data_IF_424829954441
#
_entry.id   IF_424829954441
#
_cell.length_a   1.000
_cell.length_b   1.000
_cell.length_c   1.000
_cell.angle_alpha   90.00
_cell.angle_beta   90.00
_cell.angle_gamma   90.00
#
_symmetry.space_group_name_H-M   'P 1'
#
loop_
_entity.id
_entity.type
_entity.pdbx_description
1 polymer ?
#
# COMPACT_ATOMS: atom_id res chain seq x y z
N UNK A 1 88.04 92.50 6.74
CA UNK A 1 87.57 93.06 6.56
C UNK A 1 86.48 92.04 5.75
N UNK A 2 85.56 91.11 6.43
CA UNK A 2 84.08 90.65 6.18
C UNK A 2 83.63 89.92 6.88
N UNK A 3 83.08 90.51 7.33
CA UNK A 3 81.98 90.41 8.63
C UNK A 3 80.61 89.24 7.59
N UNK A 4 80.97 87.86 8.33
CA UNK A 4 80.22 86.75 7.86
C UNK A 4 78.48 86.85 7.30
N UNK A 5 77.97 86.27 6.77
CA UNK A 5 76.53 87.07 6.45
C UNK A 5 75.32 86.24 7.37
N UNK A 6 75.28 86.71 8.92
CA UNK A 6 74.48 86.06 10.15
C UNK A 6 72.75 86.47 9.25
N UNK A 7 73.33 87.35 8.97
CA UNK A 7 71.52 87.88 8.34
C UNK A 7 70.86 87.23 7.59
N UNK A 8 71.22 86.34 6.60
CA UNK A 8 70.86 85.68 5.74
C UNK A 8 70.36 84.58 5.99
N UNK A 9 70.95 84.04 7.33
CA UNK A 9 71.00 82.07 7.93
C UNK A 9 69.80 82.77 8.61
N UNK A 10 69.71 83.44 9.34
CA UNK A 10 68.61 84.03 10.29
C UNK A 10 67.48 84.52 9.21
N UNK A 11 66.96 85.04 8.49
CA UNK A 11 66.17 85.17 7.55
C UNK A 11 65.68 83.89 6.94
N UNK A 12 66.45 82.79 6.53
CA UNK A 12 66.39 81.45 6.16
C UNK A 12 65.60 80.47 7.34
N UNK A 13 66.14 80.23 8.57
CA UNK A 13 65.63 79.82 9.62
C UNK A 13 64.48 80.58 9.68
N UNK A 14 64.19 81.68 9.62
CA UNK A 14 62.72 82.45 10.09
C UNK A 14 61.76 82.13 8.90
N UNK A 15 62.38 82.44 7.69
CA UNK A 15 61.32 81.36 6.93
C UNK A 15 61.01 79.82 7.03
N UNK A 16 61.91 78.98 7.51
CA UNK A 16 60.95 77.49 7.31
C UNK A 16 60.24 77.54 8.54
N UNK A 17 60.93 78.26 9.71
CA UNK A 17 59.48 78.44 11.14
C UNK A 17 58.17 79.27 10.32
N UNK A 18 58.67 80.17 9.69
CA UNK A 18 57.08 80.25 9.53
C UNK A 18 56.32 79.79 8.30
N UNK A 19 57.11 79.01 7.40
CA UNK A 19 56.64 77.96 6.35
C UNK A 19 55.94 76.72 7.14
N UNK A 20 56.57 76.33 8.20
CA UNK A 20 56.12 74.99 9.26
C UNK A 20 54.85 75.39 9.78
N UNK A 21 55.17 76.77 10.32
CA UNK A 21 53.89 77.85 11.08
C UNK A 21 52.73 77.58 9.89
N UNK A 22 52.78 78.26 9.02
CA UNK A 22 51.61 78.53 8.08
C UNK A 22 51.20 77.62 7.36
N UNK A 23 51.92 76.42 7.12
CA UNK A 23 50.95 75.12 6.85
C UNK A 23 50.09 74.77 7.54
N UNK A 24 48.46 75.36 6.91
CA UNK A 24 47.02 75.04 7.48
C UNK A 24 46.75 73.67 7.44
N UNK A 25 47.70 72.72 7.20
CA UNK A 25 47.73 71.31 7.00
C UNK A 25 47.22 71.02 8.41
N UNK A 26 47.59 70.82 8.95
CA UNK A 26 47.15 70.59 11.06
C UNK A 26 46.28 70.99 11.26
N UNK A 27 46.09 72.53 10.96
CA UNK A 27 44.84 73.23 11.31
C UNK A 27 43.62 72.75 10.91
N UNK A 28 43.66 72.05 9.37
CA UNK A 28 42.79 71.35 8.73
C UNK A 28 42.43 70.17 9.05
N UNK A 29 43.36 69.58 9.39
CA UNK A 29 43.37 67.95 9.70
C UNK A 29 42.95 67.67 11.59
N UNK A 30 43.18 68.70 12.45
CA UNK A 30 42.60 68.94 13.24
C UNK A 30 40.73 68.91 13.46
N UNK A 31 40.55 69.60 12.60
CA UNK A 31 39.34 70.85 12.35
C UNK A 31 38.52 69.43 11.77
N UNK A 32 39.09 68.61 11.04
CA UNK A 32 38.42 67.20 10.28
C UNK A 32 38.41 66.29 11.19
N UNK A 33 39.50 66.08 12.10
CA UNK A 33 39.32 64.67 13.22
C UNK A 33 38.31 65.16 13.94
N UNK A 34 38.04 66.55 14.73
CA UNK A 34 36.66 67.02 15.75
C UNK A 34 35.48 66.80 14.29
N UNK A 35 35.76 66.93 13.63
CA UNK A 35 34.27 66.50 12.60
C UNK A 35 33.86 64.99 12.79
N UNK A 36 34.92 63.95 12.45
CA UNK A 36 34.87 62.87 12.44
C UNK A 36 34.55 62.34 14.13
N UNK A 37 35.25 63.04 14.94
CA UNK A 37 34.86 62.58 16.43
C UNK A 37 33.40 62.51 16.47
N UNK A 38 32.82 63.92 16.15
CA UNK A 38 31.19 64.69 16.42
C UNK A 38 30.76 63.46 15.87
N UNK A 39 31.21 63.06 14.47
CA UNK A 39 29.90 62.20 14.13
C UNK A 39 30.47 60.53 14.00
N UNK A 40 31.12 60.00 14.82
CA UNK A 40 31.36 58.84 15.19
C UNK A 40 30.50 58.78 16.57
N UNK A 41 30.44 59.86 17.56
CA UNK A 41 29.90 59.73 18.92
C UNK A 41 28.48 60.03 18.48
N UNK A 42 27.66 61.05 17.50
CA UNK A 42 26.13 60.67 16.92
C UNK A 42 25.99 59.60 16.52
N UNK A 43 26.63 58.92 15.95
CA UNK A 43 26.39 57.48 14.88
C UNK A 43 26.49 56.47 15.89
N UNK A 44 27.31 56.37 17.38
CA UNK A 44 27.47 56.40 18.15
C UNK A 44 25.78 55.97 18.81
N UNK A 45 25.33 56.97 19.61
CA UNK A 45 24.20 57.38 20.02
C UNK A 45 22.48 56.79 19.50
N UNK A 46 23.10 57.11 18.01
CA UNK A 46 21.86 56.55 17.45
C UNK A 46 21.92 54.82 17.16
N UNK A 47 22.72 54.66 17.07
CA UNK A 47 23.46 53.07 17.07
C UNK A 47 22.81 51.95 18.51
N UNK A 48 23.14 52.97 19.60
CA UNK A 48 22.55 52.60 20.95
C UNK A 48 21.40 52.60 21.14
N UNK A 49 20.44 53.84 20.85
CA UNK A 49 19.24 53.90 20.85
C UNK A 49 18.24 53.10 20.22
N UNK A 50 18.77 52.58 18.99
CA UNK A 50 18.13 51.44 18.18
C UNK A 50 18.27 50.53 18.76
N UNK A 51 19.70 49.74 19.36
CA UNK A 51 19.54 48.90 19.82
C UNK A 51 18.85 48.27 21.67
N UNK A 52 18.54 49.50 21.85
CA UNK A 52 17.46 49.78 23.23
C UNK A 52 16.14 49.53 22.81
N UNK A 53 15.99 50.54 21.65
CA UNK A 53 14.74 50.00 21.14
C UNK A 53 14.58 48.04 20.61
N UNK A 54 15.36 47.54 19.75
CA UNK A 54 15.37 46.47 19.98
C UNK A 54 15.55 45.66 20.76
N UNK A 55 16.39 45.58 21.83
CA UNK A 55 16.34 45.10 23.15
C UNK A 55 14.45 45.05 23.85
N UNK A 56 14.25 45.87 23.66
CA UNK A 56 12.27 46.36 24.06
C UNK A 56 11.92 45.68 23.36
N UNK A 57 11.53 45.59 22.22
CA UNK A 57 10.91 44.82 21.07
C UNK A 57 11.08 43.32 21.64
N UNK A 58 12.38 42.35 21.71
CA UNK A 58 12.32 41.16 21.94
C UNK A 58 11.72 41.19 23.44
N UNK A 59 12.36 41.81 24.07
CA UNK A 59 11.81 41.38 25.45
C UNK A 59 10.21 41.23 25.47
N UNK A 60 9.19 42.48 25.01
CA UNK A 60 7.76 41.93 24.39
C UNK A 60 7.96 41.15 23.74
N UNK A 61 8.05 40.34 23.10
CA UNK A 61 7.77 38.97 22.44
C UNK A 61 8.16 37.88 22.85
N UNK A 62 9.67 37.57 23.82
CA UNK A 62 9.51 36.76 25.29
C UNK A 62 8.36 36.95 26.08
N UNK A 63 7.94 38.26 26.50
CA UNK A 63 6.63 37.93 27.21
C UNK A 63 5.62 37.60 26.39
N UNK A 64 4.97 37.87 25.51
CA UNK A 64 3.85 37.22 24.84
C UNK A 64 4.49 36.11 23.95
N UNK A 65 5.55 35.39 23.92
CA UNK A 65 5.43 33.68 23.59
C UNK A 65 5.39 33.16 25.07
N UNK A 66 5.89 33.73 26.37
CA UNK A 66 5.12 33.13 27.51
C UNK A 66 4.07 32.80 27.82
N UNK A 67 3.67 34.06 27.94
CA UNK A 67 2.03 34.23 27.93
C UNK A 67 1.42 33.05 27.37
N UNK A 68 1.74 33.14 25.57
CA UNK A 68 0.51 32.13 24.84
C UNK A 68 0.78 30.60 25.46
N UNK A 69 2.54 30.29 25.43
CA UNK A 69 2.69 28.94 26.24
C UNK A 69 2.31 28.56 27.51
N UNK A 70 1.71 29.65 28.15
CA UNK A 70 1.16 29.40 29.67
C UNK A 70 -0.31 29.01 29.55
N UNK A 71 -1.22 29.93 28.74
CA UNK A 71 -2.34 29.89 28.04
C UNK A 71 -2.81 28.50 27.73
N UNK A 72 -1.93 28.06 26.51
CA UNK A 72 -1.80 26.91 25.96
C UNK A 72 -1.12 25.86 26.88
N UNK A 73 -1.23 25.70 27.94
CA UNK A 73 -0.34 24.59 28.96
C UNK A 73 -1.59 24.74 29.54
N UNK A 74 -2.57 25.77 30.18
CA UNK A 74 -3.55 25.65 30.80
C UNK A 74 -5.01 25.06 30.27
N UNK A 75 -4.83 25.71 28.84
CA UNK A 75 -6.31 25.08 27.91
C UNK A 75 -5.42 23.46 28.07
N UNK A 76 -4.14 22.77 27.50
CA UNK A 76 -4.12 21.44 27.50
C UNK A 76 -3.89 20.82 29.21
N UNK A 77 -4.13 21.36 30.08
CA UNK A 77 -4.45 20.72 31.64
C UNK A 77 -5.98 21.19 32.24
N UNK A 78 -6.49 21.58 31.08
CA UNK A 78 -8.14 21.69 31.28
C UNK A 78 -8.97 20.23 31.62
N UNK A 79 -9.28 19.82 32.64
CA UNK A 79 -9.39 18.52 33.31
C UNK A 79 -11.03 17.83 31.73
N UNK A 80 -11.38 18.76 31.81
CA UNK A 80 -12.17 18.19 30.72
C UNK A 80 -12.57 17.66 29.30
N UNK A 81 -11.11 18.73 28.98
CA UNK A 81 -10.87 18.65 27.58
C UNK A 81 -9.67 17.19 27.32
N UNK A 82 -8.88 16.98 28.05
CA UNK A 82 -7.94 16.13 28.73
C UNK A 82 -8.64 14.41 28.59
N UNK A 83 -9.96 14.51 29.40
CA UNK A 83 -11.09 12.98 30.08
C UNK A 83 -11.44 13.22 28.31
N UNK A 84 -12.29 14.11 27.71
CA UNK A 84 -12.67 13.68 26.68
C UNK A 84 -11.67 12.76 25.43
N UNK A 85 -9.90 13.38 25.52
CA UNK A 85 -9.45 12.84 24.64
C UNK A 85 -9.01 11.60 24.85
N UNK A 86 -8.74 11.28 25.97
CA UNK A 86 -8.80 9.69 27.00
C UNK A 86 -9.77 8.84 26.43
N UNK A 87 -11.12 9.42 26.20
CA UNK A 87 -12.27 8.49 26.02
C UNK A 87 -12.50 8.63 24.67
N UNK A 88 -12.00 9.72 23.84
CA UNK A 88 -11.84 9.49 22.53
C UNK A 88 -10.56 8.55 21.99
N UNK A 89 -9.91 8.82 22.89
CA UNK A 89 -9.05 7.45 22.31
C UNK A 89 -9.13 6.10 22.94
N UNK A 90 -9.68 5.79 23.67
CA UNK A 90 -10.49 4.47 24.33
C UNK A 90 -11.50 4.28 23.28
N UNK A 91 -12.13 5.14 22.86
CA UNK A 91 -13.60 4.41 21.98
C UNK A 91 -12.45 4.43 20.50
N UNK A 92 -11.50 4.87 20.40
CA UNK A 92 -10.83 4.80 18.85
C UNK A 92 -9.86 3.63 19.12
N UNK A 93 -8.90 2.92 20.10
CA UNK A 93 -8.49 1.74 20.81
C UNK A 93 -9.30 0.55 20.20
N UNK A 94 -10.63 0.73 21.05
CA UNK A 94 -11.62 -0.45 20.74
C UNK A 94 -12.03 -1.12 19.26
N UNK A 95 -12.08 0.81 18.70
CA UNK A 95 -13.10 0.13 17.45
C UNK A 95 -11.96 -0.70 16.58
N UNK A 96 -10.59 0.13 16.70
CA UNK A 96 -9.38 -0.58 16.19
C UNK A 96 -8.86 -2.52 16.58
N UNK A 97 -9.28 -2.50 17.74
CA UNK A 97 -8.80 -3.81 18.54
C UNK A 97 -10.46 -4.44 17.84
N UNK A 98 -11.18 -3.67 17.25
CA UNK A 98 -12.92 -4.61 16.60
C UNK A 98 -12.55 -5.45 15.29
N UNK A 99 -12.17 -4.18 14.70
CA UNK A 99 -11.83 -4.02 13.09
C UNK A 99 -10.36 -4.77 12.62
N UNK A 100 -9.44 -5.07 14.12
CA UNK A 100 -8.24 -6.09 14.11
C UNK A 100 -9.20 -7.64 14.00
N UNK A 101 -10.13 -8.05 15.07
CA UNK A 101 -10.40 -9.01 15.27
C UNK A 101 -11.09 -9.59 13.52
N UNK A 102 -12.13 -8.59 13.07
CA UNK A 102 -12.99 -8.85 12.20
C UNK A 102 -11.99 -9.17 11.11
N UNK A 103 -11.06 -8.44 10.68
CA UNK A 103 -10.14 -8.67 9.65
C UNK A 103 -9.41 -10.14 9.59
N UNK A 104 -9.02 -10.48 10.88
CA UNK A 104 -8.45 -11.76 10.99
C UNK A 104 -9.26 -13.25 10.66
N UNK A 105 -11.16 -12.62 11.06
CA UNK A 105 -11.96 -13.80 10.78
C UNK A 105 -12.18 -13.76 9.43
N UNK A 106 -12.22 -12.70 8.81
CA UNK A 106 -12.56 -12.43 7.33
C UNK A 106 -11.36 -13.53 6.51
N UNK A 107 -10.02 -13.00 7.10
CA UNK A 107 -9.26 -13.73 6.71
C UNK A 107 -8.92 -15.18 6.51
N UNK A 108 -9.26 -15.95 6.85
CA UNK A 108 -10.03 -17.29 8.44
C UNK A 108 -10.83 -17.97 6.99
N UNK A 109 -12.00 -17.47 6.84
CA UNK A 109 -13.13 -17.35 6.06
C UNK A 109 -12.50 -17.48 4.22
N UNK A 110 -12.06 -16.43 4.17
CA UNK A 110 -10.98 -16.62 2.45
C UNK A 110 -10.53 -17.72 2.68
N UNK A 111 -9.03 -17.98 3.17
CA UNK A 111 -8.57 -19.20 3.52
C UNK A 111 -9.45 -20.63 3.34
N UNK A 112 -10.06 -20.78 4.10
CA UNK A 112 -10.99 -21.68 3.95
C UNK A 112 -12.18 -21.90 2.75
N UNK A 113 -12.23 -21.45 2.22
CA UNK A 113 -13.46 -20.83 0.84
C UNK A 113 -12.12 -20.88 -0.40
N UNK A 114 -10.74 -20.41 -0.23
CA UNK A 114 -10.01 -21.06 -1.01
C UNK A 114 -9.62 -22.63 -0.81
N UNK A 115 -9.53 -23.33 -0.04
CA UNK A 115 -9.18 -24.74 0.04
C UNK A 115 -10.31 -25.08 -0.05
N UNK A 116 -12.13 -25.01 -0.24
CA UNK A 116 -13.09 -25.44 -0.51
C UNK A 116 -12.80 -25.82 -2.47
N UNK A 117 -12.85 -24.31 -2.69
CA UNK A 117 -12.19 -24.31 -4.46
C UNK A 117 -11.80 -24.92 -4.71
N UNK A 118 -10.42 -25.11 -4.44
CA UNK A 118 -9.15 -25.91 -4.28
C UNK A 118 -9.72 -27.77 -4.23
N UNK A 119 -10.50 -28.10 -3.75
CA UNK A 119 -10.68 -29.82 -3.25
C UNK A 119 -11.74 -29.87 -4.39
N UNK A 120 -12.84 -28.87 -4.38
CA UNK A 120 -13.67 -28.88 -5.96
C UNK A 120 -13.02 -29.05 -7.02
N UNK A 121 -11.94 -28.18 -7.36
CA UNK A 121 -11.70 -28.24 -8.38
C UNK A 121 -10.71 -29.41 -8.71
N UNK A 122 -9.65 -29.72 -7.91
CA UNK A 122 -9.45 -31.06 -8.39
C UNK A 122 -10.58 -32.14 -8.72
N UNK A 123 -11.86 -32.38 -7.92
CA UNK A 123 -12.84 -33.65 -7.92
C UNK A 123 -13.49 -33.33 -9.16
N UNK A 124 -13.31 -32.10 -10.12
CA UNK A 124 -14.16 -31.53 -11.37
C UNK A 124 -13.37 -32.48 -12.41
N UNK A 125 -11.93 -32.08 -12.26
CA UNK A 125 -11.08 -32.48 -12.84
C UNK A 125 -10.41 -34.05 -12.71
N UNK A 126 -10.87 -34.47 -11.84
CA UNK A 126 -11.35 -36.39 -11.67
C UNK A 126 -12.57 -37.05 -12.14
N UNK A 127 -13.78 -36.05 -12.17
CA UNK A 127 -14.66 -36.79 -12.98
C UNK A 127 -14.76 -36.27 -14.80
N UNK A 128 -13.93 -35.13 -14.81
CA UNK A 128 -13.82 -34.74 -16.06
C UNK A 128 -12.55 -36.05 -16.91
N UNK A 129 -11.65 -36.50 -16.23
CA UNK A 129 -10.62 -37.41 -16.47
C UNK A 129 -11.74 -38.94 -16.88
N UNK A 130 -11.99 -39.31 -15.53
CA UNK A 130 -13.28 -40.51 -15.77
C UNK A 130 -14.18 -40.42 -16.46
N UNK A 131 -15.03 -39.47 -16.88
CA UNK A 131 -16.25 -39.11 -17.86
C UNK A 131 -15.31 -39.60 -19.26
N UNK A 132 -14.24 -39.17 -19.55
CA UNK A 132 -13.19 -38.48 -20.65
C UNK A 132 -13.53 -40.14 -21.04
N UNK A 133 -12.79 -41.37 -20.35
CA UNK A 133 -12.14 -42.51 -20.23
C UNK A 133 -13.05 -43.72 -20.42
N UNK A 134 -14.09 -43.43 -19.57
CA UNK A 134 -15.07 -44.49 -18.94
C UNK A 134 -16.53 -44.54 -19.32
N UNK A 135 -17.17 -43.33 -19.98
CA UNK A 135 -17.92 -43.28 -20.48
C UNK A 135 -17.66 -43.52 -22.32
N UNK A 136 -17.18 -43.38 -22.62
CA UNK A 136 -16.90 -44.00 -24.23
C UNK A 136 -16.51 -45.29 -24.29
N UNK A 137 -15.84 -45.60 -23.20
CA UNK A 137 -15.67 -47.06 -23.18
C UNK A 137 -16.85 -47.78 -22.94
N UNK A 138 -17.73 -48.16 -21.92
CA UNK A 138 -19.23 -48.15 -21.80
C UNK A 138 -19.87 -48.12 -22.86
N UNK A 139 -20.25 -46.89 -23.43
CA UNK A 139 -20.52 -46.94 -24.55
C UNK A 139 -19.98 -47.53 -25.68
N UNK A 140 -18.97 -48.18 -25.61
CA UNK A 140 -17.70 -48.84 -26.87
C UNK A 140 -18.56 -50.11 -26.78
N UNK A 141 -18.27 -50.64 -25.39
CA UNK A 141 -18.93 -52.37 -24.78
C UNK A 141 -20.60 -52.27 -25.30
N UNK A 142 -21.35 -51.42 -24.94
CA UNK A 142 -22.56 -51.25 -24.89
C UNK A 142 -22.99 -51.83 -26.62
N UNK A 143 -21.78 -51.28 -27.35
CA UNK A 143 -22.27 -50.74 -28.74
C UNK A 143 -22.01 -52.19 -29.58
N UNK A 144 -20.46 -52.80 -28.67
CA UNK A 144 -20.03 -54.37 -28.63
C UNK A 144 -21.23 -55.41 -28.93
N UNK A 145 -21.72 -54.82 -27.37
CA UNK A 145 -22.56 -56.05 -27.54
C UNK A 145 -24.22 -56.01 -28.47
N UNK A 146 -24.30 -54.51 -28.43
CA UNK A 146 -25.88 -54.48 -29.56
C UNK A 146 -25.36 -55.00 -30.64
N UNK A 147 -23.79 -54.86 -31.26
CA UNK A 147 -23.90 -55.85 -32.36
C UNK A 147 -23.61 -56.67 -32.40
N UNK A 148 -22.76 -57.41 -31.97
CA UNK A 148 -22.48 -59.32 -31.83
C UNK A 148 -24.19 -59.57 -31.62
N UNK A 149 -24.86 -59.13 -30.61
CA UNK A 149 -26.17 -60.02 -30.10
C UNK A 149 -27.05 -59.95 -30.92
N UNK A 150 -27.24 -58.45 -31.74
CA UNK A 150 -28.58 -57.73 -32.34
C UNK A 150 -29.48 -58.10 -31.64
N UNK A 151 -29.71 -58.10 -30.03
CA UNK A 151 -30.49 -57.88 -29.15
C UNK A 151 -30.79 -56.40 -29.02
N UNK A 152 -32.70 -56.27 -28.65
CA UNK A 152 -32.74 -55.13 -28.23
C UNK A 152 -33.51 -55.30 -27.26
N UNK A 153 -33.35 -55.04 -26.02
CA UNK A 153 -33.99 -55.49 -24.69
C UNK A 153 -35.27 -54.35 -24.30
N UNK A 154 -36.01 -54.75 -23.80
CA UNK A 154 -36.90 -53.60 -23.28
C UNK A 154 -36.79 -53.81 -21.55
N UNK A 155 -36.66 -52.69 -21.37
CA UNK A 155 -36.02 -51.81 -20.18
C UNK A 155 -37.16 -51.53 -19.16
N UNK A 156 -38.47 -51.58 -20.12
CA UNK A 156 -39.87 -51.31 -19.17
C UNK A 156 -40.25 -52.50 -18.40
N UNK A 157 -39.35 -53.94 -18.68
CA UNK A 157 -39.98 -55.41 -18.00
C UNK A 157 -39.27 -55.62 -16.75
N UNK A 158 -39.60 -56.05 -16.13
CA UNK A 158 -38.59 -56.97 -14.92
C UNK A 158 -38.13 -58.38 -14.99
N UNK A 159 -38.78 -58.78 -16.00
CA UNK A 159 -38.42 -60.20 -16.89
C UNK A 159 -36.86 -59.75 -17.36
N UNK A 160 -36.53 -60.83 -17.70
CA UNK A 160 -35.35 -60.63 -19.21
C UNK A 160 -36.06 -60.97 -20.62
N UNK A 161 -36.49 -59.69 -20.88
CA UNK A 161 -37.13 -59.25 -22.63
C UNK A 161 -36.68 -58.85 -23.09
N UNK A 162 -37.21 -59.15 -24.67
CA UNK A 162 -36.71 -58.03 -25.93
C UNK A 162 -36.88 -58.79 -26.85
N UNK A 163 -36.22 -58.43 -27.97
CA UNK A 163 -36.15 -58.87 -29.57
C UNK A 163 -34.54 -59.37 -30.20
N UNK A 164 -34.25 -60.15 -30.80
CA UNK A 164 -33.61 -60.57 -31.88
C UNK A 164 -33.63 -60.47 -32.86
N UNK A 165 -32.82 -59.59 -33.82
CA UNK A 165 -32.73 -59.46 -35.29
C UNK A 165 -31.59 -60.49 -35.83
N UNK A 166 -32.21 -61.66 -36.77
CA UNK A 166 -31.21 -62.78 -37.69
C UNK A 166 -30.08 -61.46 -38.31
N UNK A 167 -28.85 -62.18 -38.63
CA UNK A 167 -27.80 -61.76 -39.21
C UNK A 167 -28.08 -61.23 -40.80
N UNK A 168 -28.93 -62.04 -41.54
CA UNK A 168 -29.41 -61.85 -42.27
C UNK A 168 -30.98 -61.02 -42.53
N UNK A 169 -31.17 -60.06 -41.90
CA UNK A 169 -32.46 -59.10 -41.52
C UNK A 169 -33.71 -59.92 -42.05
N UNK A 170 -33.92 -61.06 -41.85
CA UNK A 170 -34.92 -62.51 -42.49
C UNK A 170 -35.93 -62.33 -40.79
N UNK A 171 -35.95 -62.14 -39.76
CA UNK A 171 -36.28 -62.88 -38.82
C UNK A 171 -36.67 -61.63 -37.67
N UNK A 172 -37.44 -61.35 -36.99
CA UNK A 172 -37.60 -60.60 -35.56
C UNK A 172 -37.77 -61.72 -34.57
N UNK A 173 -37.54 -62.14 -33.98
CA UNK A 173 -37.58 -63.09 -32.73
C UNK A 173 -38.28 -62.34 -31.53
N UNK A 174 -39.06 -62.43 -30.73
CA UNK A 174 -39.47 -61.84 -29.59
C UNK A 174 -39.35 -63.06 -28.18
N UNK A 175 -38.73 -63.15 -27.16
CA UNK A 175 -38.67 -63.58 -25.88
C UNK A 175 -38.86 -62.83 -24.93
N UNK A 176 -39.47 -63.46 -23.91
CA UNK A 176 -39.51 -63.06 -22.40
C UNK A 176 -38.86 -64.15 -21.15
N UNK A 177 -38.31 -63.93 -20.30
CA UNK A 177 -37.49 -65.17 -19.83
C UNK A 177 -37.60 -64.20 -18.17
N UNK A 178 -37.91 -64.93 -17.04
CA UNK A 178 -38.50 -64.76 -16.05
C UNK A 178 -37.31 -65.50 -14.84
N UNK A 179 -36.26 -64.22 -14.61
CA UNK A 179 -35.32 -64.36 -14.03
C UNK A 179 -35.53 -65.58 -12.64
N UNK A 180 -36.36 -65.31 -12.25
CA UNK A 180 -36.72 -66.19 -11.01
C UNK A 180 -37.27 -67.83 -10.89
N UNK A 181 -37.09 -67.82 -12.33
CA UNK A 181 -37.77 -68.83 -12.52
C UNK A 181 -37.02 -70.43 -13.50
N UNK A 182 -35.70 -69.44 -14.15
CA UNK A 182 -34.81 -69.88 -14.56
C UNK A 182 -33.36 -69.27 -13.95
N UNK A 183 -32.62 -70.38 -14.25
CA UNK A 183 -31.18 -70.16 -13.98
C UNK A 183 -30.38 -69.28 -14.71
N UNK A 184 -29.19 -68.35 -14.24
CA UNK A 184 -28.56 -67.36 -15.48
C UNK A 184 -28.02 -68.55 -16.64
N UNK A 185 -27.52 -69.51 -16.24
CA UNK A 185 -26.82 -70.40 -17.13
C UNK A 185 -27.75 -70.90 -18.37
N UNK A 186 -29.20 -71.32 -17.86
CA UNK A 186 -30.23 -71.75 -18.49
C UNK A 186 -30.79 -69.96 -19.79
N UNK A 187 -30.75 -69.01 -19.04
CA UNK A 187 -31.09 -67.88 -19.48
C UNK A 187 -29.82 -67.37 -20.76
N UNK A 188 -28.90 -67.61 -20.27
CA UNK A 188 -27.53 -67.31 -21.08
C UNK A 188 -27.41 -68.25 -22.57
N UNK A 189 -27.70 -69.66 -22.23
CA UNK A 189 -27.68 -70.56 -23.47
C UNK A 189 -29.13 -70.52 -24.32
N UNK A 190 -29.86 -69.65 -23.98
CA UNK A 190 -31.38 -69.83 -24.38
C UNK A 190 -31.28 -68.27 -25.42
N UNK A 191 -30.73 -67.80 -24.84
CA UNK A 191 -30.62 -66.11 -25.78
C UNK A 191 -29.15 -66.76 -26.89
N UNK A 192 -28.50 -67.14 -26.54
CA UNK A 192 -27.45 -68.15 -27.74
C UNK A 192 -28.09 -68.72 -28.53
N UNK A 193 -28.79 -69.74 -28.24
CA UNK A 193 -29.52 -70.22 -29.13
C UNK A 193 -30.20 -69.51 -29.83
N UNK A 194 -30.98 -68.75 -29.36
CA UNK A 194 -31.75 -67.98 -29.77
C UNK A 194 -31.42 -66.85 -31.54
N UNK A 195 -30.02 -66.69 -31.23
CA UNK A 195 -28.91 -65.72 -32.27
C UNK A 195 -28.72 -66.96 -33.04
N UNK A 196 -28.07 -68.07 -32.61
CA UNK A 196 -27.34 -68.87 -33.66
C UNK A 196 -28.76 -69.97 -35.12
N UNK A 197 -29.99 -69.53 -34.23
CA UNK A 197 -30.86 -70.19 -34.62
C UNK A 197 -31.61 -68.95 -35.95
N UNK A 198 -31.09 -68.30 -35.99
CA UNK A 198 -31.70 -66.59 -36.49
C UNK A 198 -31.43 -66.33 -38.48
#
# INVERSE_FOLDING_TARGET
MEEPNYHAEREAILQDVLKVFCEKGDVHAVREAGRKIVDLQAAGEARHKQMLESIKELSRQVDHAKQEHAEQKVSLLNPAQKQRLLEEHGRVHDNIKKLRQETEGLREKVHTVEGKARELAMREQQIKQEESVEVPRARHTISLYANISSIRWDYNSENVKGWITGASGSGLKAFELDPSKHSQYFITNCLWDLMDNC
#
